data_IF_836327061220
#
_entry.id   IF_836327061220
#
_cell.length_a   1.000
_cell.length_b   1.000
_cell.length_c   1.000
_cell.angle_alpha   90.00
_cell.angle_beta   90.00
_cell.angle_gamma   90.00
#
_symmetry.space_group_name_H-M   'P 1'
#
loop_
_entity.id
_entity.type
_entity.pdbx_description
1 polymer ?
#
# COMPACT_ATOMS: atom_id res chain seq x y z
N UNK A 1 -29.58 -28.99 -48.85
CA UNK A 1 -28.20 -29.91 -49.13
C UNK A 1 -27.57 -28.43 -49.66
N UNK A 2 -26.56 -28.69 -50.79
CA UNK A 2 -25.73 -27.69 -51.02
C UNK A 2 -24.88 -27.13 -50.04
N UNK A 3 -23.75 -27.29 -49.63
CA UNK A 3 -22.56 -27.54 -50.08
C UNK A 3 -22.01 -26.76 -50.55
N UNK A 4 -20.56 -26.40 -50.62
CA UNK A 4 -19.61 -25.31 -51.09
C UNK A 4 -18.37 -25.38 -50.11
N UNK A 5 -17.91 -26.22 -50.34
CA UNK A 5 -16.43 -26.10 -49.58
C UNK A 5 -15.16 -25.22 -50.21
N UNK A 6 -14.50 -23.80 -49.90
CA UNK A 6 -13.23 -23.77 -50.26
C UNK A 6 -12.38 -24.24 -49.10
N UNK A 7 -10.92 -24.87 -49.40
CA UNK A 7 -10.23 -25.43 -48.96
C UNK A 7 -8.46 -24.46 -49.52
N UNK A 8 -7.75 -24.37 -48.76
CA UNK A 8 -6.32 -24.48 -48.69
C UNK A 8 -5.81 -23.24 -48.63
N UNK A 9 -4.89 -23.27 -48.20
CA UNK A 9 -3.41 -23.81 -47.53
C UNK A 9 -2.56 -22.89 -46.30
N UNK A 10 -2.12 -23.73 -45.57
CA UNK A 10 -0.50 -23.53 -44.88
C UNK A 10 0.35 -22.26 -45.59
N UNK A 11 0.82 -22.10 -44.57
CA UNK A 11 2.50 -22.05 -44.70
C UNK A 11 2.79 -21.24 -42.73
N UNK A 12 3.85 -22.02 -42.30
CA UNK A 12 4.39 -21.92 -40.86
C UNK A 12 5.67 -21.31 -41.18
N UNK A 13 6.08 -20.26 -40.73
CA UNK A 13 7.37 -19.82 -39.75
C UNK A 13 7.60 -19.55 -38.34
N UNK A 14 8.17 -21.03 -37.41
CA UNK A 14 8.81 -20.00 -36.46
C UNK A 14 9.87 -18.85 -36.98
N UNK A 15 10.38 -18.01 -36.03
CA UNK A 15 11.59 -17.07 -35.63
C UNK A 15 11.05 -16.02 -35.28
N UNK A 16 11.54 -15.37 -34.38
CA UNK A 16 12.24 -15.28 -33.64
C UNK A 16 12.36 -14.05 -32.15
N UNK A 17 13.32 -14.39 -31.24
CA UNK A 17 13.16 -13.14 -29.98
C UNK A 17 13.88 -12.08 -30.88
N UNK A 18 13.36 -11.15 -30.90
CA UNK A 18 14.24 -10.18 -30.65
C UNK A 18 13.98 -8.32 -29.87
N UNK A 19 14.10 -7.72 -29.37
CA UNK A 19 14.22 -5.76 -29.36
C UNK A 19 12.98 -5.72 -28.13
N UNK A 20 13.25 -6.21 -26.83
CA UNK A 20 13.16 -5.01 -26.23
C UNK A 20 13.92 -3.74 -25.71
N UNK A 21 13.18 -2.83 -26.45
CA UNK A 21 13.73 -1.41 -26.37
C UNK A 21 12.60 -0.56 -26.84
N UNK A 22 12.28 0.14 -25.91
CA UNK A 22 11.44 1.60 -25.77
C UNK A 22 11.37 2.11 -25.05
N UNK A 23 11.81 2.56 -23.95
CA UNK A 23 12.26 4.10 -24.80
C UNK A 23 11.69 5.44 -23.25
N UNK A 24 12.29 5.80 -22.52
CA UNK A 24 12.21 6.81 -21.08
C UNK A 24 11.48 7.78 -21.84
N UNK A 25 10.55 8.05 -21.98
CA UNK A 25 9.61 9.12 -22.03
C UNK A 25 9.52 9.91 -20.81
N UNK A 26 10.05 11.24 -20.06
CA UNK A 26 9.77 11.63 -19.16
C UNK A 26 8.49 12.87 -19.25
N UNK A 27 7.33 12.47 -18.57
CA UNK A 27 5.85 12.90 -18.82
C UNK A 27 5.89 14.07 -17.69
N UNK A 28 5.91 15.14 -18.47
CA UNK A 28 5.90 16.31 -17.41
C UNK A 28 4.70 16.89 -16.95
N UNK A 29 4.10 16.24 -15.60
CA UNK A 29 2.52 16.33 -15.19
C UNK A 29 2.67 17.58 -14.79
N UNK A 30 1.47 18.83 -15.03
CA UNK A 30 1.10 19.94 -14.28
C UNK A 30 0.02 19.68 -13.36
N UNK A 31 0.05 19.68 -12.37
CA UNK A 31 -0.89 19.97 -11.45
C UNK A 31 -1.43 20.84 -10.87
N UNK A 32 -2.29 21.77 -10.61
CA UNK A 32 -2.54 22.88 -9.78
C UNK A 32 -3.16 22.11 -8.67
N UNK A 33 -2.62 23.02 -7.61
CA UNK A 33 -3.28 23.03 -6.23
C UNK A 33 -2.65 22.01 -4.42
N UNK A 34 -1.85 20.95 -5.01
CA UNK A 34 -1.34 20.01 -3.96
C UNK A 34 0.52 20.44 -4.52
N UNK A 35 0.83 20.96 -3.51
CA UNK A 35 2.57 20.86 -3.33
C UNK A 35 3.01 19.18 -3.32
N UNK A 36 3.17 18.69 -4.70
CA UNK A 36 3.91 17.21 -5.14
C UNK A 36 5.43 17.89 -4.78
N UNK A 37 5.77 17.64 -3.50
CA UNK A 37 7.28 17.39 -3.09
C UNK A 37 7.66 16.49 -3.70
N UNK A 38 8.70 16.35 -5.06
CA UNK A 38 9.44 15.21 -5.29
C UNK A 38 10.18 14.83 -4.33
N UNK A 39 10.31 13.47 -3.52
CA UNK A 39 11.02 12.44 -2.87
C UNK A 39 12.70 12.84 -3.23
N UNK A 40 13.71 13.33 -2.80
CA UNK A 40 14.61 13.60 -3.59
C UNK A 40 15.61 11.67 -3.14
N UNK A 41 15.22 10.64 -2.66
CA UNK A 41 15.41 9.34 -2.58
C UNK A 41 16.14 9.38 -1.41
N UNK A 42 16.93 7.80 -1.16
CA UNK A 42 17.02 7.88 0.10
C UNK A 42 17.79 8.07 0.77
N UNK A 43 18.61 8.74 1.34
CA UNK A 43 19.33 9.24 2.73
C UNK A 43 18.65 9.66 4.23
N UNK A 44 17.20 9.24 4.46
CA UNK A 44 16.47 9.17 5.58
C UNK A 44 16.60 8.12 5.98
N UNK A 45 17.57 8.39 7.67
CA UNK A 45 17.62 7.00 8.43
C UNK A 45 16.12 6.99 9.19
N UNK A 46 15.59 5.86 9.27
CA UNK A 46 14.19 5.83 10.79
C UNK A 46 14.89 5.97 11.30
N UNK A 47 15.18 7.05 12.26
CA UNK A 47 16.16 7.67 13.54
C UNK A 47 17.23 6.91 13.64
N UNK A 48 17.91 7.12 15.08
CA UNK A 48 18.73 6.43 15.51
C UNK A 48 18.03 5.67 16.53
N UNK A 49 18.82 4.12 16.69
CA UNK A 49 18.55 3.12 17.74
C UNK A 49 19.15 3.54 19.04
N UNK A 50 18.14 3.41 19.83
CA UNK A 50 18.80 4.15 21.12
C UNK A 50 18.60 3.00 22.36
N UNK A 51 18.26 1.49 22.19
CA UNK A 51 17.70 0.82 22.57
C UNK A 51 17.27 -0.47 21.72
N UNK A 52 17.67 -2.09 22.42
CA UNK A 52 16.63 -2.97 21.64
C UNK A 52 16.65 -4.25 23.30
N UNK A 53 15.09 -4.23 23.02
CA UNK A 53 14.31 -5.07 23.85
C UNK A 53 14.06 -6.78 23.23
N UNK A 54 14.91 -7.39 23.53
CA UNK A 54 14.56 -9.16 22.85
C UNK A 54 14.39 -10.21 23.49
N UNK A 55 12.85 -10.51 23.71
CA UNK A 55 12.59 -11.96 25.30
C UNK A 55 11.48 -12.42 23.99
N UNK A 56 11.37 -13.84 24.32
CA UNK A 56 10.33 -14.79 23.91
C UNK A 56 10.13 -14.80 22.24
N UNK A 57 11.24 -14.46 21.46
CA UNK A 57 10.75 -14.39 20.19
C UNK A 57 10.37 -13.10 19.67
N UNK A 58 10.39 -12.39 20.33
CA UNK A 58 9.63 -11.10 20.16
C UNK A 58 11.27 -9.97 20.24
N UNK A 59 11.30 -8.40 19.46
CA UNK A 59 12.15 -7.89 19.65
C UNK A 59 11.83 -6.40 19.25
N UNK A 60 11.97 -5.40 20.55
CA UNK A 60 11.25 -4.00 19.99
C UNK A 60 12.74 -3.27 20.25
N UNK A 61 13.24 -2.40 19.00
CA UNK A 61 13.62 -1.98 18.96
C UNK A 61 13.37 -0.52 19.16
N UNK A 62 14.19 0.43 20.33
CA UNK A 62 13.62 1.58 20.64
C UNK A 62 14.36 2.37 19.48
N UNK A 63 13.87 4.00 19.11
CA UNK A 63 14.77 4.95 18.38
C UNK A 63 14.06 6.47 18.65
N UNK A 64 15.12 7.25 18.53
CA UNK A 64 15.05 8.19 18.57
C UNK A 64 14.33 9.02 17.17
N UNK A 65 13.30 9.72 17.25
CA UNK A 65 12.60 10.03 16.20
C UNK A 65 12.32 11.65 16.41
N UNK A 66 13.22 12.43 15.63
CA UNK A 66 12.96 13.84 15.28
C UNK A 66 12.54 14.59 14.19
N UNK A 67 12.07 13.72 13.10
CA UNK A 67 11.36 14.26 12.28
C UNK A 67 9.92 13.23 11.60
N UNK A 68 9.11 14.16 10.93
CA UNK A 68 7.99 13.60 10.09
C UNK A 68 8.91 12.29 9.30
N UNK A 69 9.75 12.96 8.81
CA UNK A 69 10.11 12.26 7.44
C UNK A 69 10.93 11.14 7.93
N UNK A 70 11.69 10.90 9.24
CA UNK A 70 12.11 9.97 9.83
C UNK A 70 11.16 8.65 10.01
N UNK A 71 9.99 9.50 11.33
CA UNK A 71 8.96 8.78 11.40
C UNK A 71 8.17 7.64 10.13
N UNK A 72 7.53 8.24 8.79
CA UNK A 72 7.56 7.99 7.38
C UNK A 72 8.32 6.74 6.85
N UNK A 73 9.62 7.18 6.87
CA UNK A 73 10.63 6.11 6.42
C UNK A 73 11.06 5.03 7.40
N UNK A 74 10.77 4.85 8.83
CA UNK A 74 10.34 3.86 9.75
C UNK A 74 9.00 3.07 9.03
N UNK A 75 7.93 3.70 8.72
CA UNK A 75 6.93 3.32 8.06
C UNK A 75 7.14 2.21 6.76
N UNK A 76 7.64 3.64 6.44
CA UNK A 76 7.89 2.73 4.64
C UNK A 76 8.77 1.79 4.00
N UNK A 77 9.61 1.82 5.28
CA UNK A 77 10.79 0.34 5.20
C UNK A 77 10.39 -0.80 5.97
N UNK A 78 8.84 -0.38 6.90
CA UNK A 78 8.39 -1.98 7.33
C UNK A 78 7.01 -2.03 5.76
N UNK A 79 6.66 -1.30 5.16
CA UNK A 79 5.49 -1.74 4.24
C UNK A 79 6.68 -2.17 3.14
N UNK A 80 7.61 -1.74 2.74
CA UNK A 80 8.57 -2.43 1.92
C UNK A 80 8.80 -3.68 1.98
N UNK A 81 9.20 -4.01 3.30
CA UNK A 81 9.98 -5.38 4.04
C UNK A 81 8.83 -6.27 3.68
N UNK A 82 7.74 -5.52 3.83
CA UNK A 82 6.19 -6.71 4.05
C UNK A 82 5.64 -6.76 3.07
N UNK A 83 5.52 -6.03 1.72
CA UNK A 83 5.17 -6.75 0.64
C UNK A 83 6.02 -8.07 0.21
N UNK A 84 7.02 -8.39 0.51
CA UNK A 84 7.29 -10.16 -0.07
C UNK A 84 7.87 -10.97 1.31
N UNK A 85 7.00 -10.05 2.67
CA UNK A 85 6.94 -11.60 3.41
C UNK A 85 5.74 -12.28 3.30
N UNK A 86 6.39 -14.07 3.24
CA UNK A 86 5.31 -15.53 2.83
C UNK A 86 3.79 -14.92 3.90
N UNK A 87 3.72 -14.79 4.65
CA UNK A 87 3.03 -14.26 5.77
C UNK A 87 1.68 -12.99 5.02
N UNK A 88 2.36 -12.51 4.57
CA UNK A 88 1.60 -10.91 4.19
C UNK A 88 0.72 -11.37 2.80
N UNK A 89 2.00 -11.69 1.85
CA UNK A 89 1.31 -12.32 0.57
C UNK A 89 0.54 -12.91 0.61
N UNK A 90 0.92 -14.37 1.70
CA UNK A 90 -0.61 -15.45 1.57
C UNK A 90 -1.92 -14.97 2.26
N UNK A 91 -1.82 -14.01 3.24
CA UNK A 91 -2.82 -12.77 3.94
C UNK A 91 -3.62 -12.08 2.62
N UNK A 92 -2.76 -11.17 2.02
CA UNK A 92 -3.27 -10.37 0.97
C UNK A 92 -4.00 -11.02 -0.30
N UNK A 93 -3.36 -12.40 -0.19
CA UNK A 93 -3.99 -13.33 -1.73
C UNK A 93 -5.25 -14.04 -0.96
N UNK A 94 -5.59 -14.28 -0.37
CA UNK A 94 -6.32 -15.22 0.35
C UNK A 94 -8.14 -13.69 0.56
N UNK A 95 -7.67 -12.73 0.44
CA UNK A 95 -8.79 -11.31 0.28
C UNK A 95 -9.48 -11.40 -0.88
N UNK A 96 -8.80 -11.57 -2.36
CA UNK A 96 -8.96 -11.37 -3.35
C UNK A 96 -9.44 -12.59 -3.91
N UNK A 97 -9.25 -14.22 -3.46
CA UNK A 97 -8.96 -15.57 -4.14
C UNK A 97 -10.26 -16.50 -3.62
N UNK A 98 -11.33 -15.11 -2.75
CA UNK A 98 -12.50 -16.07 -2.79
C UNK A 98 -13.45 -16.49 -3.38
N UNK A 99 -14.34 -17.41 -3.60
CA UNK A 99 -14.64 -18.28 -4.34
C UNK A 99 -16.58 -17.55 -4.26
N UNK A 100 -16.69 -17.24 -5.10
CA UNK A 100 -18.37 -16.90 -5.17
C UNK A 100 -18.99 -17.48 -6.87
N UNK A 101 -19.52 -19.21 -6.04
CA UNK A 101 -19.69 -20.63 -7.16
C UNK A 101 -18.54 -20.47 -8.10
N UNK A 102 -18.74 -19.99 -9.69
CA UNK A 102 -17.89 -21.12 -10.42
C UNK A 102 -16.70 -19.72 -11.02
N UNK A 103 -17.35 -18.38 -10.20
CA UNK A 103 -16.13 -17.34 -9.91
C UNK A 103 -15.53 -16.47 -8.87
N UNK A 104 -14.68 -15.95 -8.99
CA UNK A 104 -13.98 -15.05 -7.63
C UNK A 104 -14.97 -14.10 -7.31
N UNK A 105 -15.04 -13.99 -5.88
CA UNK A 105 -15.78 -12.48 -5.31
C UNK A 105 -15.46 -11.51 -5.79
N UNK A 106 -13.92 -11.33 -5.97
CA UNK A 106 -13.28 -10.25 -6.69
C UNK A 106 -13.27 -10.19 -7.91
N UNK A 107 -13.76 -9.55 -8.96
CA UNK A 107 -13.59 -10.10 -10.22
C UNK A 107 -11.59 -10.04 -10.40
N UNK A 108 -11.58 -10.80 -11.44
CA UNK A 108 -10.00 -10.53 -12.04
C UNK A 108 -9.35 -9.44 -12.55
N UNK A 109 -8.38 -8.91 -12.31
CA UNK A 109 -8.16 -7.46 -12.88
C UNK A 109 -8.80 -6.11 -12.73
N UNK A 110 -9.74 -6.46 -11.70
CA UNK A 110 -10.65 -5.26 -11.30
C UNK A 110 -10.11 -4.80 -10.03
N UNK A 111 -8.71 -3.78 -10.50
CA UNK A 111 -7.87 -3.26 -9.11
C UNK A 111 -8.82 -2.42 -8.15
N UNK A 112 -9.70 -1.64 -8.62
CA UNK A 112 -10.67 -1.44 -7.62
C UNK A 112 -12.01 -2.27 -6.77
N UNK A 113 -11.99 -3.17 -7.03
CA UNK A 113 -12.40 -4.41 -6.49
C UNK A 113 -11.37 -5.13 -5.44
N UNK A 114 -9.97 -5.23 -5.40
CA UNK A 114 -9.09 -5.81 -5.26
C UNK A 114 -8.52 -4.94 -3.58
N UNK A 115 -8.25 -3.68 -4.05
CA UNK A 115 -8.11 -2.95 -3.00
C UNK A 115 -9.53 -2.46 -2.45
N UNK A 116 -10.50 -2.89 -2.40
CA UNK A 116 -11.61 -3.21 -1.99
C UNK A 116 -11.62 -4.30 -0.90
N UNK A 117 -11.56 -5.15 -1.48
CA UNK A 117 -11.03 -6.24 -0.46
C UNK A 117 -9.88 -6.55 0.28
N UNK A 118 -8.75 -5.89 0.40
CA UNK A 118 -7.89 -5.78 1.23
C UNK A 118 -8.69 -4.84 2.46
N UNK A 119 -8.69 -3.70 2.08
CA UNK A 119 -9.51 -2.72 3.02
C UNK A 119 -10.66 -3.23 4.19
N UNK A 120 -11.55 -4.50 3.52
CA UNK A 120 -12.13 -4.88 4.15
C UNK A 120 -11.81 -6.42 4.43
N UNK A 121 -10.71 -6.54 4.59
CA UNK A 121 -10.00 -7.73 5.09
C UNK A 121 -9.04 -7.37 6.29
N UNK A 122 -8.43 -5.65 6.10
CA UNK A 122 -7.78 -5.22 7.05
C UNK A 122 -9.08 -4.73 8.45
N UNK A 123 -9.95 -4.55 8.04
CA UNK A 123 -10.96 -4.45 9.12
C UNK A 123 -11.87 -5.42 9.77
N UNK A 124 -11.93 -6.12 9.23
CA UNK A 124 -12.23 -7.36 9.72
C UNK A 124 -11.22 -8.25 10.51
N UNK A 125 -9.48 -8.33 10.37
CA UNK A 125 -8.62 -9.49 10.68
C UNK A 125 -8.16 -8.69 11.57
N UNK A 126 -7.99 -7.24 11.91
CA UNK A 126 -7.25 -6.14 12.54
C UNK A 126 -8.00 -5.73 13.40
N UNK A 127 -8.26 -5.31 14.50
CA UNK A 127 -8.90 -4.33 15.68
C UNK A 127 -7.67 -3.14 16.02
N UNK A 128 -7.99 -1.97 15.59
CA UNK A 128 -7.47 -0.82 16.53
C UNK A 128 -7.09 -0.77 17.80
N UNK A 129 -5.62 -0.78 17.84
CA UNK A 129 -5.52 -0.53 19.40
C UNK A 129 -4.58 0.70 19.42
N UNK A 130 -4.33 1.69 20.73
CA UNK A 130 -3.23 2.26 20.64
C UNK A 130 -1.93 1.84 20.81
N UNK A 131 -1.11 2.95 20.52
CA UNK A 131 0.02 2.79 21.16
C UNK A 131 0.56 2.35 22.56
N UNK A 132 1.47 1.59 22.51
CA UNK A 132 2.39 1.73 24.47
C UNK A 132 2.33 3.45 24.42
N UNK A 133 1.69 2.89 26.22
CA UNK A 133 1.63 4.63 27.13
C UNK A 133 2.57 5.09 26.67
N UNK A 134 3.20 6.29 26.45
CA UNK A 134 4.19 6.99 25.96
C UNK A 134 4.80 7.06 25.02
N UNK A 135 4.80 6.13 24.35
CA UNK A 135 5.52 5.94 22.81
C UNK A 135 5.10 5.16 21.52
N UNK A 136 5.51 5.86 20.35
CA UNK A 136 5.01 5.27 19.04
C UNK A 136 5.32 4.41 19.04
N UNK A 137 4.85 2.96 18.95
CA UNK A 137 4.96 1.88 18.82
C UNK A 137 4.84 1.20 17.10
N UNK A 138 5.56 1.15 15.95
CA UNK A 138 5.68 0.81 14.58
C UNK A 138 5.85 -1.04 15.02
N UNK A 139 4.43 -1.70 14.48
CA UNK A 139 5.19 -2.79 13.87
C UNK A 139 5.17 -3.54 13.07
N UNK A 140 5.55 -4.71 12.36
CA UNK A 140 5.99 -5.09 11.09
C UNK A 140 4.41 -5.67 10.53
N UNK A 141 4.21 -5.35 9.04
CA UNK A 141 2.99 -6.22 8.73
C UNK A 141 2.88 -7.29 9.18
N UNK A 142 3.89 -8.14 9.41
CA UNK A 142 3.99 -9.67 9.76
C UNK A 142 3.15 -9.77 11.19
N UNK A 143 4.05 -9.12 12.05
CA UNK A 143 3.39 -8.71 13.47
C UNK A 143 2.14 -8.09 13.57
N UNK A 144 1.51 -7.00 12.85
CA UNK A 144 0.17 -6.80 12.56
C UNK A 144 -0.50 -7.66 12.71
N UNK A 145 -0.75 -8.88 11.50
CA UNK A 145 -1.75 -9.79 11.29
C UNK A 145 -1.43 -11.14 12.44
N UNK A 146 -0.36 -11.45 12.84
CA UNK A 146 0.12 -12.27 13.92
C UNK A 146 -0.60 -11.71 15.33
N UNK A 147 -0.70 -10.26 15.89
CA UNK A 147 -0.86 -9.88 17.05
C UNK A 147 -2.31 -9.51 16.96
N UNK A 148 -3.16 -9.64 15.70
CA UNK A 148 -4.78 -9.21 15.07
C UNK A 148 -5.02 -7.43 15.71
N UNK A 149 -4.08 -6.62 15.67
CA UNK A 149 -3.89 -5.76 16.56
C UNK A 149 -2.95 -4.68 16.28
N UNK A 150 -3.48 -2.96 15.97
CA UNK A 150 -2.59 -1.94 15.78
C UNK A 150 -3.49 -0.62 15.45
N UNK A 151 -1.94 0.24 15.40
CA UNK A 151 -2.77 1.79 15.37
C UNK A 151 -2.51 2.03 13.79
N UNK A 152 -3.15 3.77 13.77
CA UNK A 152 -2.96 3.92 12.25
C UNK A 152 -2.03 3.83 11.72
N UNK A 153 -0.37 3.68 11.98
CA UNK A 153 0.48 3.42 11.31
C UNK A 153 1.00 2.25 11.13
N UNK A 154 0.53 1.01 12.31
CA UNK A 154 0.12 -0.42 11.81
C UNK A 154 -0.04 -0.67 10.77
N UNK A 155 -1.66 0.11 10.33
CA UNK A 155 -2.66 -0.44 9.85
C UNK A 155 -2.40 0.05 8.29
N UNK A 156 -1.30 1.19 8.36
CA UNK A 156 -1.06 2.07 6.95
C UNK A 156 0.11 1.25 6.22
N UNK A 157 1.03 0.44 7.48
CA UNK A 157 2.10 -0.03 6.72
C UNK A 157 1.71 -1.69 6.34
N UNK A 158 0.54 -2.16 7.14
CA UNK A 158 -0.24 -3.34 6.21
C UNK A 158 -0.62 -3.48 4.95
N UNK A 159 -1.78 -2.13 5.34
CA UNK A 159 -2.56 -2.29 3.82
C UNK A 159 -1.50 -1.85 2.93
N UNK A 160 -0.28 -0.95 2.88
CA UNK A 160 0.17 -0.48 1.89
C UNK A 160 1.44 -2.04 1.23
N UNK A 161 2.15 -3.07 2.29
CA UNK A 161 2.88 -4.05 2.04
C UNK A 161 1.64 -4.81 1.35
N UNK A 162 0.33 -5.02 1.99
CA UNK A 162 -0.48 -5.81 1.22
C UNK A 162 -1.38 -5.68 -0.30
N UNK A 163 -1.60 -4.49 -0.45
CA UNK A 163 -1.83 -3.64 -1.74
C UNK A 163 -0.69 -4.12 -2.58
N UNK A 164 0.70 -3.66 -2.26
CA UNK A 164 2.66 -4.49 -3.30
C UNK A 164 2.41 -5.59 -3.28
N UNK A 165 1.91 -6.44 -2.38
CA UNK A 165 1.99 -7.89 -2.44
C UNK A 165 0.72 -8.56 -3.49
N UNK A 166 -0.10 -7.84 -4.03
CA UNK A 166 -0.87 -8.33 -4.83
C UNK A 166 -0.97 -7.48 -6.32
N UNK A 167 0.11 -6.72 -6.09
CA UNK A 167 1.24 -5.74 -7.79
C UNK A 167 -0.03 -4.52 -7.58
N UNK A 168 -0.56 -3.64 -6.53
CA UNK A 168 -1.41 -2.41 -6.56
C UNK A 168 -0.11 -1.96 -5.86
N UNK A 169 0.63 -0.54 -6.38
CA UNK A 169 1.07 0.34 -5.90
C UNK A 169 0.30 1.25 -5.43
N UNK A 170 1.37 1.51 -3.82
CA UNK A 170 0.90 2.01 -3.04
C UNK A 170 1.52 3.35 -1.97
N UNK A 171 0.85 4.78 -1.68
CA UNK A 171 1.69 5.65 -1.37
C UNK A 171 1.19 5.88 0.34
N UNK A 172 1.78 6.84 0.92
CA UNK A 172 0.84 6.88 2.53
C UNK A 172 0.67 8.82 2.22
N UNK A 173 -0.39 8.77 2.59
CA UNK A 173 -0.38 10.56 2.93
C UNK A 173 -0.62 10.10 3.94
N UNK A 174 0.09 11.61 4.72
CA UNK A 174 -0.18 11.99 6.20
C UNK A 174 -0.88 13.27 6.60
N UNK A 175 -1.67 13.18 7.35
CA UNK A 175 -2.42 14.68 7.40
C UNK A 175 -2.02 15.27 8.93
N UNK A 176 -1.56 16.40 9.02
CA UNK A 176 -2.26 17.77 10.10
C UNK A 176 -3.61 17.72 10.34
N UNK A 177 -4.81 17.66 11.24
CA UNK A 177 -5.46 18.38 11.14
C UNK A 177 -5.23 19.90 12.37
N UNK A 178 -6.21 20.53 12.52
CA UNK A 178 -6.54 22.37 12.69
C UNK A 178 -6.30 21.74 13.93
N UNK A 179 -6.66 20.66 14.73
CA UNK A 179 -6.63 20.74 16.13
C UNK A 179 -5.71 20.60 16.96
N UNK A 180 -4.68 19.72 16.12
CA UNK A 180 -3.42 19.66 16.31
C UNK A 180 -2.01 20.51 15.89
N UNK A 181 -1.57 20.39 16.85
CA UNK A 181 0.35 20.95 16.66
C UNK A 181 1.08 19.91 16.09
N UNK A 182 0.57 18.76 16.09
CA UNK A 182 1.56 17.18 15.25
C UNK A 182 0.83 16.66 14.19
N UNK A 183 2.03 16.52 13.39
CA UNK A 183 1.17 15.43 12.51
C UNK A 183 0.88 13.85 12.97
N UNK A 184 -0.41 13.86 13.03
CA UNK A 184 -1.35 12.93 13.90
C UNK A 184 -2.58 12.25 12.97
N UNK A 185 -2.56 12.03 11.86
CA UNK A 185 -3.21 10.78 11.09
C UNK A 185 -2.39 10.17 9.74
N UNK A 186 -2.19 9.70 9.51
CA UNK A 186 -1.90 8.71 8.13
C UNK A 186 -2.60 7.48 7.74
N UNK A 187 -2.64 7.36 6.86
CA UNK A 187 -3.51 6.50 5.91
C UNK A 187 -3.36 6.25 4.27
N UNK A 188 -3.57 5.25 3.60
CA UNK A 188 -2.51 4.36 2.22
C UNK A 188 -3.87 4.89 1.35
N UNK A 189 -3.17 5.57 0.45
CA UNK A 189 -3.84 5.05 -1.21
C UNK A 189 -3.83 4.15 -2.30
N UNK A 190 -4.48 3.54 -2.91
CA UNK A 190 -3.77 3.01 -4.04
C UNK A 190 -3.85 3.00 -5.23
N UNK A 191 -3.06 3.10 -6.11
CA UNK A 191 -3.25 3.13 -7.19
C UNK A 191 -3.92 2.57 -8.33
N UNK A 192 -4.76 3.10 -9.47
CA UNK A 192 -5.88 2.39 -10.54
C UNK A 192 -5.33 3.19 -11.27
N UNK A 193 -5.29 2.35 -12.59
CA UNK A 193 -5.17 1.08 -12.53
C UNK A 193 -3.67 0.56 -11.92
N UNK A 194 -3.45 -0.40 -11.98
CA UNK A 194 -2.29 -1.06 -10.74
C UNK A 194 -0.90 -1.00 -11.98
N UNK A 195 -1.17 -0.59 -13.31
CA UNK A 195 -0.36 -1.04 -14.09
C UNK A 195 0.31 0.47 -14.07
N UNK A 196 -0.82 0.98 -14.51
CA UNK A 196 -0.11 2.61 -14.94
C UNK A 196 -0.98 3.63 -13.94
N UNK A 197 -0.82 3.56 -13.06
CA UNK A 197 -1.85 4.61 -11.61
C UNK A 197 -2.24 6.10 -12.60
N UNK A 198 -3.19 6.16 -12.80
CA UNK A 198 -4.22 7.47 -13.33
C UNK A 198 -4.61 8.55 -12.18
N UNK A 199 -5.33 7.44 -10.93
CA UNK A 199 -6.53 7.94 -9.98
C UNK A 199 -5.42 6.97 -8.64
N UNK A 200 -6.02 7.31 -7.37
CA UNK A 200 -5.28 6.84 -6.54
C UNK A 200 -6.76 6.85 -5.05
N UNK A 201 -7.61 5.64 -4.71
CA UNK A 201 -8.54 5.51 -4.23
C UNK A 201 -7.63 5.06 -2.54
N UNK A 202 -8.42 5.93 -1.48
CA UNK A 202 -7.77 6.03 -0.30
C UNK A 202 -8.32 4.88 0.80
N UNK A 203 -7.67 4.27 1.59
CA UNK A 203 -8.15 3.23 2.35
C UNK A 203 -7.04 3.39 3.99
N UNK A 204 -8.27 4.16 4.51
CA UNK A 204 -8.47 4.04 5.58
C UNK A 204 -8.75 3.61 6.67
N UNK A 205 -8.46 2.35 7.13
CA UNK A 205 -9.47 1.53 7.59
C UNK A 205 -8.87 1.23 8.84
N UNK A 206 -7.89 2.03 9.54
CA UNK A 206 -8.29 3.12 11.13
C UNK A 206 -9.23 3.41 11.65
N UNK A 207 -9.74 3.82 11.17
CA UNK A 207 -11.02 4.51 11.51
C UNK A 207 -12.31 3.92 10.86
N UNK A 208 -13.71 4.00 11.81
CA UNK A 208 -15.14 3.65 11.12
C UNK A 208 -15.73 4.00 10.14
N UNK A 209 -15.17 3.94 8.67
CA UNK A 209 -15.41 4.59 6.94
C UNK A 209 -15.17 4.14 5.83
N UNK A 210 -15.76 4.37 4.98
CA UNK A 210 -15.89 3.21 3.74
C UNK A 210 -14.32 3.61 2.80
N UNK A 211 -14.03 2.93 1.98
CA UNK A 211 -13.51 3.28 1.14
C UNK A 211 -13.05 4.03 0.17
N UNK A 212 -12.29 4.97 0.11
CA UNK A 212 -12.16 6.49 -0.45
C UNK A 212 -12.68 7.27 0.53
N UNK A 213 -12.73 7.76 1.62
CA UNK A 213 -13.24 8.41 2.36
C UNK A 213 -11.81 9.11 2.77
N UNK A 214 -12.23 10.17 2.87
CA UNK A 214 -10.93 11.02 2.89
C UNK A 214 -11.19 11.99 4.38
N UNK A 215 -10.61 12.77 5.00
CA UNK A 215 -10.22 13.41 5.90
C UNK A 215 -10.98 14.75 5.47
N UNK A 216 -12.20 15.21 6.34
CA UNK A 216 -12.85 16.89 5.48
C UNK A 216 -11.80 18.03 5.54
N UNK A 217 -12.08 18.12 4.65
CA UNK A 217 -11.05 19.45 3.92
C UNK A 217 -11.03 20.66 4.85
N UNK A 218 -11.88 20.97 5.57
CA UNK A 218 -12.09 22.03 6.81
C UNK A 218 -11.45 21.32 7.98
N UNK A 219 -11.13 20.42 7.94
CA UNK A 219 -10.26 19.93 9.33
C UNK A 219 -8.73 19.90 8.83
N UNK A 220 -8.28 19.75 8.16
CA UNK A 220 -7.27 19.70 7.65
C UNK A 220 -6.17 21.03 7.46
N UNK A 221 -5.20 21.20 8.63
CA UNK A 221 -4.32 21.91 8.08
C UNK A 221 -3.45 22.11 7.46
N UNK A 222 -2.48 20.71 7.30
CA UNK A 222 -1.57 20.37 6.40
C UNK A 222 -2.00 18.92 5.80
N UNK A 223 -0.98 18.37 4.84
CA UNK A 223 -1.31 17.23 4.09
C UNK A 223 -0.02 17.03 3.45
N UNK A 224 0.69 16.16 3.08
CA UNK A 224 1.50 15.42 2.84
C UNK A 224 1.48 14.01 2.46
N UNK A 225 2.17 13.57 0.97
CA UNK A 225 2.02 12.37 0.37
C UNK A 225 3.26 12.06 0.01
N UNK A 226 3.60 10.28 0.40
CA UNK A 226 5.01 10.18 0.20
C UNK A 226 4.42 8.21 -0.30
N UNK A 227 5.47 8.91 -2.01
CA UNK A 227 5.73 7.72 -2.58
C UNK A 227 6.61 6.52 -1.92
N UNK A 228 5.78 5.50 -1.81
CA UNK A 228 6.98 3.86 -1.74
C UNK A 228 7.70 3.37 -2.26
N UNK A 229 7.72 3.28 -3.49
CA UNK A 229 8.59 2.88 -4.42
C UNK A 229 9.28 3.68 -5.25
N UNK A 230 9.81 5.05 -4.62
CA UNK A 230 10.23 6.04 -5.69
C UNK A 230 11.54 6.55 -5.07
#
# INVERSE_FOLDING_TARGET
>A
MNLGEIAVGVAGMLLGASAFQKGARRVQYGMRGARVERDPGPRGHAGRSVGRVARGGMALELREVKSLEERINAIRDRAKRGRIDPKVIRWARAQVTRRCGQTWCVPEKDTAAEIRAIFEGLRRDVRYTSDVLGVDTYATPRRTLEMRAGDCDDYSSLACASLMAIGVPCRFKVVRTRDSRSWNHIYVQGGIPKDAPRRWVTLDASVNVPVGWEVPAHQVADSRVFEVLG
#
